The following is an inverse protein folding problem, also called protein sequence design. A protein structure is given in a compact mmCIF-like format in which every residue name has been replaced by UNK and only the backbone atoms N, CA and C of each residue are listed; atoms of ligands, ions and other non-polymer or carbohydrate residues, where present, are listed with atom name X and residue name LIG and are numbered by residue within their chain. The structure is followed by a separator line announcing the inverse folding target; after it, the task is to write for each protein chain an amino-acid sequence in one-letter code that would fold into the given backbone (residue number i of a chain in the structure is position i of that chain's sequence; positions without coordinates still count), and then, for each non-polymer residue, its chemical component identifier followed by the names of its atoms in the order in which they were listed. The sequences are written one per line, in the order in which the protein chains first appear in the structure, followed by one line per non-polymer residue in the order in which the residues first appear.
data_IF_990422836070
#
_entry.id   IF_990422836070
#
_cell.length_a   1.000
_cell.length_b   1.000
_cell.length_c   1.000
_cell.angle_alpha   90.00
_cell.angle_beta   90.00
_cell.angle_gamma   90.00
#
_symmetry.space_group_name_H-M   'P 1'
#
loop_
_entity.id
_entity.type
_entity.pdbx_description
1 polymer ?
#
# COMPACT_ATOMS: atom_id res chain seq x y z
N UNK A 1 49.70 -28.87 19.57
CA UNK A 1 49.43 -27.06 19.16
C UNK A 1 49.04 -26.96 17.74
N UNK A 2 49.88 -27.46 16.61
CA UNK A 2 49.40 -27.09 15.28
C UNK A 2 48.31 -27.45 14.77
N UNK A 3 47.78 -28.91 15.18
CA UNK A 3 46.55 -29.80 14.62
C UNK A 3 44.87 -28.83 15.71
N UNK A 4 45.43 -28.56 16.60
CA UNK A 4 43.97 -27.58 17.19
C UNK A 4 43.80 -26.18 16.56
N UNK A 5 44.99 -25.84 16.20
CA UNK A 5 44.87 -24.17 15.75
C UNK A 5 44.08 -24.51 14.23
N UNK A 6 44.15 -25.48 13.17
CA UNK A 6 43.67 -25.98 11.77
C UNK A 6 42.11 -26.29 12.16
N UNK A 7 41.80 -26.92 12.71
CA UNK A 7 40.40 -27.43 12.99
C UNK A 7 39.78 -25.74 13.16
N UNK A 8 40.46 -25.05 14.38
CA UNK A 8 39.86 -23.67 14.85
C UNK A 8 38.98 -22.73 13.60
N UNK A 9 40.58 -22.94 12.50
CA UNK A 9 39.82 -21.83 11.90
C UNK A 9 39.01 -22.69 10.18
N UNK A 10 39.31 -23.59 10.44
CA UNK A 10 38.38 -24.60 9.63
C UNK A 10 36.77 -24.59 9.99
N UNK A 11 36.79 -23.94 11.04
CA UNK A 11 34.94 -23.98 11.85
C UNK A 11 34.73 -22.82 11.32
N UNK A 12 35.84 -21.57 12.05
CA UNK A 12 35.47 -19.89 11.09
C UNK A 12 35.24 -19.74 10.16
N UNK A 13 36.28 -20.53 9.06
CA UNK A 13 36.00 -20.08 7.89
C UNK A 13 34.58 -21.10 7.24
N UNK A 14 34.37 -22.14 7.69
CA UNK A 14 33.13 -22.83 7.08
C UNK A 14 31.38 -22.36 7.94
N UNK A 15 32.12 -21.48 8.85
CA UNK A 15 31.04 -20.79 9.55
C UNK A 15 30.62 -19.43 8.67
N UNK A 16 31.52 -18.89 8.00
CA UNK A 16 31.29 -18.08 7.36
C UNK A 16 30.94 -17.85 5.86
N UNK A 17 31.04 -19.34 4.85
CA UNK A 17 30.56 -19.76 4.02
C UNK A 17 28.72 -20.01 4.38
N UNK A 18 28.46 -20.33 5.28
CA UNK A 18 27.10 -20.70 5.60
C UNK A 18 26.29 -19.26 5.50
N UNK A 19 26.68 -18.28 5.91
CA UNK A 19 26.35 -16.96 6.03
C UNK A 19 26.18 -15.96 4.87
N UNK A 20 26.85 -16.84 3.80
CA UNK A 20 26.92 -15.50 2.85
C UNK A 20 26.32 -16.55 1.61
N UNK A 21 25.09 -17.32 2.04
CA UNK A 21 24.25 -17.68 1.13
C UNK A 21 23.48 -16.57 0.53
N UNK A 22 23.32 -15.41 -0.31
CA UNK A 22 22.70 -14.38 -0.50
C UNK A 22 21.46 -14.76 -1.69
N UNK A 23 20.61 -15.15 -0.71
CA UNK A 23 19.36 -15.63 -1.65
C UNK A 23 19.35 -14.30 -2.81
N UNK A 24 19.70 -14.48 -3.80
CA UNK A 24 19.22 -13.65 -5.15
C UNK A 24 17.66 -13.69 -4.90
N UNK A 25 16.90 -12.64 -4.20
CA UNK A 25 15.68 -12.67 -4.73
C UNK A 25 15.32 -11.48 -5.76
N UNK A 26 14.90 -12.53 -6.96
CA UNK A 26 14.65 -12.14 -8.30
C UNK A 26 13.25 -11.19 -8.05
N UNK A 27 13.21 -10.12 -8.03
CA UNK A 27 12.45 -9.02 -8.49
C UNK A 27 11.16 -9.89 -9.34
N UNK A 28 10.22 -9.85 -9.60
CA UNK A 28 9.37 -10.25 -10.88
C UNK A 28 9.64 -8.85 -11.45
N UNK A 29 9.85 -9.44 -12.92
CA UNK A 29 9.96 -7.81 -13.83
C UNK A 29 8.32 -8.10 -14.51
N UNK A 30 8.25 -7.13 -15.42
CA UNK A 30 6.48 -7.55 -16.18
C UNK A 30 7.20 -7.71 -17.34
N UNK A 31 6.79 -9.04 -18.32
CA UNK A 31 7.52 -9.25 -19.18
C UNK A 31 6.80 -8.88 -20.66
N UNK A 32 5.98 -7.78 -20.44
CA UNK A 32 5.62 -7.93 -21.61
C UNK A 32 5.93 -5.71 -21.43
N UNK A 33 6.00 -4.72 -22.46
CA UNK A 33 5.84 -3.44 -22.46
C UNK A 33 4.12 -3.30 -23.07
N UNK A 34 3.73 -2.04 -22.25
CA UNK A 34 2.30 -1.94 -23.05
C UNK A 34 2.44 -0.48 -23.55
N UNK A 35 1.67 -0.08 -25.15
CA UNK A 35 1.59 0.63 -25.40
C UNK A 35 0.24 1.39 -25.42
N UNK A 36 -0.21 2.53 -25.42
CA UNK A 36 -1.98 2.23 -25.47
C UNK A 36 -2.05 3.55 -27.60
N UNK A 37 -2.65 3.06 -28.14
CA UNK A 37 -2.60 3.71 -29.50
C UNK A 37 -4.26 4.27 -29.40
N UNK A 38 -4.01 5.49 -28.92
CA UNK A 38 -5.04 6.59 -28.48
C UNK A 38 -6.03 7.19 -29.30
N UNK A 39 -6.97 8.06 -29.66
CA UNK A 39 -7.72 8.70 -30.72
C UNK A 39 -6.87 10.03 -30.43
N UNK A 40 -6.95 10.89 -32.02
CA UNK A 40 -6.16 11.89 -32.12
C UNK A 40 -6.82 13.57 -30.78
N UNK A 41 -8.24 13.16 -30.43
CA UNK A 41 -9.08 14.05 -29.60
C UNK A 41 -8.44 13.85 -28.31
N UNK A 42 -7.74 12.69 -27.61
CA UNK A 42 -7.37 12.17 -26.45
C UNK A 42 -6.27 13.53 -25.94
N UNK A 43 -6.34 13.97 -24.73
CA UNK A 43 -5.99 15.34 -24.13
C UNK A 43 -4.46 14.58 -23.35
N UNK A 44 -4.49 14.07 -23.03
CA UNK A 44 -3.29 12.88 -22.33
C UNK A 44 -2.10 11.82 -23.13
N UNK A 45 -1.19 11.80 -23.12
CA UNK A 45 -0.21 10.81 -23.40
C UNK A 45 -0.19 9.61 -22.41
N UNK A 46 -0.35 8.53 -22.70
CA UNK A 46 -0.06 7.44 -21.59
C UNK A 46 -1.06 7.01 -20.84
N UNK A 47 -2.56 7.83 -20.90
CA UNK A 47 -3.53 7.55 -20.16
C UNK A 47 -5.00 7.94 -21.55
N UNK A 48 -6.03 7.49 -21.28
CA UNK A 48 -7.40 7.39 -21.76
C UNK A 48 -7.94 9.10 -20.88
N UNK A 49 -8.15 10.10 -21.87
CA UNK A 49 -8.49 11.47 -21.12
C UNK A 49 -9.23 12.31 -22.27
N UNK A 50 -10.46 12.04 -22.06
CA UNK A 50 -11.46 12.49 -23.57
C UNK A 50 -12.47 13.15 -23.29
N UNK A 51 -12.72 14.00 -23.60
CA UNK A 51 -14.24 14.53 -23.51
C UNK A 51 -15.04 13.91 -24.33
N UNK A 52 -16.34 13.57 -24.34
CA UNK A 52 -17.42 12.83 -24.83
C UNK A 52 -18.48 13.12 -24.67
N UNK A 53 -19.61 12.88 -26.02
CA UNK A 53 -20.62 13.44 -25.89
C UNK A 53 -21.76 11.35 -25.51
N UNK A 54 -22.90 12.26 -24.65
CA UNK A 54 -23.32 10.52 -24.52
C UNK A 54 -23.52 9.75 -25.11
N UNK A 55 -23.60 8.37 -25.12
CA UNK A 55 -23.93 7.34 -26.35
C UNK A 55 -22.36 7.49 -26.72
N UNK A 56 -21.71 8.06 -27.36
CA UNK A 56 -20.34 8.36 -28.26
C UNK A 56 -19.19 7.07 -27.84
N UNK A 57 -19.30 6.05 -29.29
CA UNK A 57 -18.20 5.52 -29.15
C UNK A 57 -16.85 5.85 -29.53
N UNK A 58 -15.95 5.01 -28.25
CA UNK A 58 -14.66 5.63 -28.00
C UNK A 58 -13.72 4.58 -29.05
N UNK A 59 -12.99 4.44 -29.62
CA UNK A 59 -11.96 3.44 -30.30
C UNK A 59 -10.74 3.56 -29.78
N UNK A 60 -9.81 2.57 -29.19
CA UNK A 60 -8.29 2.42 -28.69
C UNK A 60 -8.07 1.26 -29.01
N UNK A 61 -6.45 1.19 -29.00
CA UNK A 61 -6.19 -0.21 -29.37
C UNK A 61 -4.69 -0.27 -27.97
N UNK A 62 -4.77 -1.40 -27.43
CA UNK A 62 -3.84 -1.70 -26.25
C UNK A 62 -2.72 -2.37 -26.84
N UNK A 63 -1.32 -2.22 -27.76
CA UNK A 63 -0.41 -2.88 -27.84
C UNK A 63 0.53 -3.43 -26.26
N UNK A 64 0.64 -4.72 -26.57
CA UNK A 64 1.67 -5.40 -25.56
C UNK A 64 2.38 -6.43 -26.41
N UNK A 65 3.31 -5.71 -26.24
CA UNK A 65 4.65 -6.92 -27.07
C UNK A 65 5.59 -7.58 -25.78
N UNK A 66 5.84 -8.59 -25.45
CA UNK A 66 6.35 -9.46 -24.95
C UNK A 66 7.80 -9.49 -25.28
N UNK A 67 8.86 -8.84 -24.17
CA UNK A 67 9.69 -8.40 -24.49
C UNK A 67 10.69 -10.13 -24.03
N UNK A 68 10.31 -11.22 -22.95
CA UNK A 68 10.84 -11.67 -22.66
C UNK A 68 10.93 -13.15 -24.17
N UNK A 69 12.02 -13.86 -23.67
CA UNK A 69 12.25 -15.02 -24.60
C UNK A 69 10.86 -16.49 -24.44
N UNK A 70 10.52 -16.02 -23.95
CA UNK A 70 9.17 -17.22 -23.84
C UNK A 70 7.68 -16.65 -23.91
N UNK A 71 6.83 -17.78 -24.15
CA UNK A 71 5.38 -17.26 -24.35
C UNK A 71 4.44 -17.50 -22.69
N UNK A 72 4.16 -15.71 -22.91
CA UNK A 72 2.94 -15.36 -21.85
C UNK A 72 2.03 -14.82 -21.79
N UNK A 73 1.27 -15.47 -20.80
CA UNK A 73 -0.19 -15.09 -20.64
C UNK A 73 -0.40 -13.91 -19.81
N UNK A 74 -1.01 -13.01 -20.13
CA UNK A 74 -1.61 -11.59 -19.66
C UNK A 74 -3.00 -11.32 -19.78
N UNK A 75 -2.89 -10.90 -18.52
CA UNK A 75 -4.65 -10.56 -18.24
C UNK A 75 -4.94 -8.96 -18.56
N UNK A 76 -5.43 -8.73 -19.33
CA UNK A 76 -5.93 -7.51 -19.57
C UNK A 76 -7.45 -7.11 -18.78
N UNK A 77 -7.90 -5.83 -18.46
CA UNK A 77 -9.31 -5.54 -17.94
C UNK A 77 -9.43 -3.84 -17.06
N UNK A 78 -10.82 -4.43 -16.89
CA UNK A 78 -10.84 -2.58 -16.37
C UNK A 78 -10.75 -3.10 -14.77
N UNK A 79 -10.02 -1.86 -14.13
CA UNK A 79 -9.54 -1.17 -12.82
C UNK A 79 -10.59 -0.14 -12.16
N UNK A 80 -10.47 0.20 -11.15
CA UNK A 80 -10.65 1.79 -10.75
C UNK A 80 -9.47 2.53 -10.34
N UNK A 81 -9.87 3.85 -10.37
CA UNK A 81 -9.42 5.21 -9.71
C UNK A 81 -9.92 5.45 -8.53
N UNK A 82 -9.19 5.63 -7.63
CA UNK A 82 -10.09 6.10 -6.23
C UNK A 82 -9.22 6.88 -5.46
N UNK A 83 -9.19 7.33 -4.64
CA UNK A 83 -8.25 7.93 -3.65
C UNK A 83 -7.66 6.75 -2.44
N UNK A 84 -6.55 7.76 -2.27
CA UNK A 84 -6.01 6.66 -0.79
C UNK A 84 -5.74 7.51 0.31
N UNK A 85 -5.08 7.01 1.34
CA UNK A 85 -4.94 7.69 2.46
C UNK A 85 -3.97 8.85 2.12
N UNK A 86 -3.26 9.39 1.03
CA UNK A 86 -2.45 10.31 0.82
C UNK A 86 -3.33 11.78 0.29
N UNK A 87 -4.68 11.31 0.38
CA UNK A 87 -5.34 12.38 -0.70
C UNK A 87 -4.94 12.32 -2.56
N UNK A 88 -3.80 11.49 -2.84
CA UNK A 88 -4.04 10.60 -4.30
C UNK A 88 -4.73 9.99 -4.97
N UNK A 89 -5.29 9.80 -6.27
CA UNK A 89 -5.59 8.89 -6.72
C UNK A 89 -4.78 7.69 -7.56
N UNK A 90 -4.91 6.51 -6.73
CA UNK A 90 -4.20 5.26 -7.39
C UNK A 90 -5.32 4.49 -8.18
N UNK A 91 -4.62 3.92 -9.09
CA UNK A 91 -5.16 2.90 -9.81
C UNK A 91 -5.02 1.56 -10.17
N UNK A 92 -6.04 0.85 -9.85
CA UNK A 92 -5.61 -0.82 -9.52
C UNK A 92 -6.98 -1.74 -9.54
N UNK A 93 -6.56 -2.85 -10.01
CA UNK A 93 -8.01 -3.77 -9.83
C UNK A 93 -8.20 -3.95 -8.36
N UNK A 94 -8.88 -3.20 -7.69
CA UNK A 94 -9.03 -3.02 -6.05
C UNK A 94 -10.93 -3.04 -6.33
N UNK A 95 -11.02 -4.84 -5.93
CA UNK A 95 -12.26 -5.37 -5.86
C UNK A 95 -12.66 -4.79 -4.34
N UNK A 96 -11.49 -4.97 -3.07
CA UNK A 96 -11.52 -4.99 -2.25
C UNK A 96 -11.85 -3.42 -1.23
N UNK A 97 -11.94 -2.28 -2.20
CA UNK A 97 -12.12 -1.07 -1.47
C UNK A 97 -13.26 -0.45 -1.95
N UNK A 98 -14.32 -0.45 -1.13
CA UNK A 98 -15.49 0.37 -1.57
C UNK A 98 -15.80 2.09 -2.51
N UNK A 99 -16.08 1.98 -3.33
CA UNK A 99 -16.26 3.07 -3.79
C UNK A 99 -17.49 3.91 -2.98
N UNK A 100 -17.93 5.20 -3.40
CA UNK A 100 -19.46 5.53 -3.00
C UNK A 100 -20.60 4.62 -3.65
N UNK A 101 -21.40 4.92 -3.00
CA UNK A 101 -23.00 3.92 -3.21
C UNK A 101 -23.67 4.92 -4.60
N UNK A 102 -23.16 6.30 -4.89
CA UNK A 102 -23.28 6.94 -5.90
C UNK A 102 -23.21 6.52 -7.17
N UNK A 103 -21.63 5.33 -7.19
CA UNK A 103 -20.59 5.44 -8.00
C UNK A 103 -21.92 3.80 -9.27
N UNK A 104 -22.07 4.34 -10.34
CA UNK A 104 -23.16 4.03 -11.04
C UNK A 104 -22.38 3.09 -12.22
N UNK A 105 -20.81 3.78 -12.82
CA UNK A 105 -20.70 3.45 -13.69
C UNK A 105 -19.16 3.03 -13.97
N UNK A 106 -18.94 1.47 -13.57
CA UNK A 106 -17.04 0.89 -14.00
C UNK A 106 -17.34 0.86 -16.10
N UNK A 107 -15.84 1.11 -15.93
CA UNK A 107 -16.08 0.28 -17.18
C UNK A 107 -16.12 -1.08 -17.96
N UNK A 108 -15.85 -1.38 -16.93
CA UNK A 108 -17.09 -3.05 -17.77
C UNK A 108 -18.01 -2.78 -18.18
N UNK A 109 -19.04 -1.71 -17.55
CA UNK A 109 -19.94 -1.34 -17.95
C UNK A 109 -20.26 -0.63 -19.39
N UNK A 110 -19.30 0.13 -19.83
CA UNK A 110 -19.18 0.75 -20.69
C UNK A 110 -18.63 -0.16 -22.18
N UNK A 111 -18.30 -1.56 -21.72
CA UNK A 111 -17.75 -2.33 -22.69
C UNK A 111 -16.32 -2.87 -22.67
N UNK A 112 -15.87 -2.54 -21.82
CA UNK A 112 -14.06 -3.20 -21.70
C UNK A 112 -15.03 -4.68 -20.23
N UNK A 113 -13.87 -5.41 -21.16
CA UNK A 113 -14.45 -6.58 -20.05
C UNK A 113 -12.91 -7.43 -20.09
N UNK A 114 -12.67 -8.27 -19.10
CA UNK A 114 -11.25 -8.87 -19.01
C UNK A 114 -11.21 -9.75 -19.52
N UNK A 115 -9.94 -10.31 -20.03
CA UNK A 115 -9.27 -11.37 -21.29
C UNK A 115 -7.89 -11.13 -20.81
N UNK A 116 -7.49 -12.82 -20.85
CA UNK A 116 -6.79 -13.44 -21.18
C UNK A 116 -6.17 -13.80 -22.39
N UNK A 117 -4.69 -13.34 -22.61
CA UNK A 117 -4.52 -12.90 -23.46
C UNK A 117 -2.88 -13.91 -23.60
N UNK A 118 -2.41 -14.83 -24.79
CA UNK A 118 -1.27 -15.66 -24.59
C UNK A 118 -0.03 -14.81 -25.75
N UNK A 119 0.73 -14.32 -25.79
CA UNK A 119 1.74 -13.38 -26.45
C UNK A 119 3.37 -14.67 -26.73
N UNK A 120 3.07 -14.88 -27.62
CA UNK A 120 4.54 -15.77 -28.15
C UNK A 120 5.72 -14.71 -27.94
N UNK A 121 6.95 -15.16 -27.31
CA UNK A 121 8.37 -14.76 -27.34
C UNK A 121 8.56 -13.36 -28.07
N UNK A 122 8.78 -12.39 -28.01
CA UNK A 122 9.34 -11.38 -28.77
C UNK A 122 8.19 -10.78 -29.60
N UNK A 123 6.91 -11.14 -29.69
CA UNK A 123 5.89 -10.57 -30.63
C UNK A 123 4.94 -9.90 -30.10
N UNK A 124 4.08 -9.07 -30.64
CA UNK A 124 3.32 -8.04 -30.20
C UNK A 124 1.68 -8.48 -30.40
N UNK A 125 1.19 -7.91 -29.32
CA UNK A 125 -0.53 -8.93 -29.33
C UNK A 125 -0.98 -6.92 -29.38
N UNK A 126 -1.83 -7.18 -30.15
CA UNK A 126 -2.92 -5.97 -30.48
C UNK A 126 -3.99 -6.13 -29.53
N UNK A 127 -4.83 -5.53 -28.70
CA UNK A 127 -5.86 -5.64 -28.52
C UNK A 127 -7.49 -4.47 -28.48
N UNK A 128 -7.85 -4.69 -29.60
CA UNK A 128 -8.61 -3.71 -29.66
C UNK A 128 -9.99 -2.99 -28.34
N UNK A 129 -9.98 -1.96 -28.25
CA UNK A 129 -11.09 -1.57 -26.92
C UNK A 129 -11.98 -0.53 -27.78
N UNK A 130 -13.46 -0.84 -27.55
CA UNK A 130 -14.33 -0.02 -27.55
C UNK A 130 -14.94 0.01 -25.92
N UNK A 131 -15.08 1.84 -25.74
CA UNK A 131 -16.25 1.95 -24.98
C UNK A 131 -17.05 2.90 -25.06
N UNK A 132 -18.15 2.86 -24.63
CA UNK A 132 -19.46 3.53 -25.14
C UNK A 132 -19.98 4.12 -23.50
N UNK A 133 -19.69 5.62 -23.80
CA UNK A 133 -19.95 6.87 -22.76
C UNK A 133 -21.90 6.35 -22.54
N UNK A 134 -21.89 6.21 -21.29
CA UNK A 134 -23.45 5.96 -21.30
C UNK A 134 -24.08 7.66 -21.62
N UNK A 135 -25.31 7.52 -21.49
CA UNK A 135 -26.53 8.84 -21.37
C UNK A 135 -26.30 9.28 -20.31
N UNK A 136 -25.02 9.96 -19.72
CA UNK A 136 -24.70 10.71 -18.53
C UNK A 136 -24.28 12.21 -18.35
N UNK A 137 -23.94 12.73 -17.27
CA UNK A 137 -23.48 13.54 -17.47
C UNK A 137 -22.24 13.84 -16.20
N UNK A 138 -20.70 13.91 -16.61
CA UNK A 138 -20.04 14.07 -15.78
C UNK A 138 -18.89 13.15 -16.24
N UNK A 139 -18.13 13.37 -14.89
CA UNK A 139 -16.49 12.50 -15.31
C UNK A 139 -17.28 11.04 -14.82
N UNK A 140 -15.83 9.94 -15.63
CA UNK A 140 -15.87 8.40 -15.26
C UNK A 140 -14.63 8.30 -15.17
N UNK A 141 -14.38 7.56 -13.91
CA UNK A 141 -12.73 7.61 -13.57
C UNK A 141 -12.80 6.27 -13.02
N UNK A 142 -11.58 5.23 -13.74
CA UNK A 142 -11.42 3.96 -13.55
C UNK A 142 -9.55 3.96 -14.08
N UNK A 143 -9.42 2.75 -14.70
CA UNK A 143 -8.20 2.03 -15.03
C UNK A 143 -8.10 1.01 -16.27
N UNK A 144 -7.16 0.91 -17.24
CA UNK A 144 -6.70 -0.24 -17.45
C UNK A 144 -5.73 -1.46 -16.91
N UNK A 145 -5.75 -2.15 -16.55
CA UNK A 145 -4.98 -3.17 -16.05
C UNK A 145 -4.90 -4.10 -16.46
N UNK A 146 -3.18 -4.26 -16.70
CA UNK A 146 -2.10 -5.13 -17.12
C UNK A 146 -1.35 -5.87 -16.49
N UNK A 147 -1.41 -7.14 -16.19
CA UNK A 147 -0.96 -8.36 -15.31
C UNK A 147 -0.70 -9.68 -16.00
N UNK A 148 0.24 -10.57 -15.53
CA UNK A 148 0.86 -11.92 -15.72
C UNK A 148 -0.54 -12.25 -15.21
N UNK A 149 -0.62 -13.83 -16.21
CA UNK A 149 -0.95 -14.34 -15.31
C UNK A 149 -0.28 -16.03 -14.83
N UNK A 150 0.42 -15.36 -13.37
CA UNK A 150 1.37 -16.41 -13.14
C UNK A 150 0.46 -17.13 -11.94
N UNK A 151 1.13 -18.75 -12.18
CA UNK A 151 0.79 -20.18 -11.53
C UNK A 151 1.06 -19.89 -10.08
N UNK A 152 0.61 -19.67 -9.49
CA UNK A 152 1.44 -19.58 -7.95
C UNK A 152 1.84 -20.95 -7.59
N UNK A 153 2.94 -21.08 -7.13
CA UNK A 153 3.68 -22.71 -7.00
C UNK A 153 2.81 -22.33 -5.55
N UNK A 154 2.29 -23.48 -4.50
CA UNK A 154 1.79 -24.14 -3.34
C UNK A 154 2.57 -23.90 -2.45
N UNK A 155 3.60 -23.01 -2.06
CA UNK A 155 5.03 -22.96 -1.62
C UNK A 155 5.36 -21.53 -1.49
N UNK A 156 4.54 -20.46 -2.31
CA UNK A 156 4.97 -18.83 -1.85
C UNK A 156 4.15 -18.50 -0.85
N UNK A 157 4.21 -18.42 -0.14
CA UNK A 157 4.08 -17.33 1.19
C UNK A 157 3.69 -16.13 1.11
N UNK A 158 4.30 -15.27 -0.55
CA UNK A 158 4.13 -13.67 -0.54
C UNK A 158 4.33 -13.92 -2.01
N UNK A 159 2.82 -14.03 -2.60
CA UNK A 159 3.03 -14.11 -3.87
C UNK A 159 3.24 -12.73 -4.35
N UNK A 160 4.22 -11.86 -5.17
CA UNK A 160 4.46 -10.80 -5.57
C UNK A 160 4.31 -10.53 -7.26
N UNK A 161 2.68 -10.12 -7.11
CA UNK A 161 2.43 -9.40 -8.36
C UNK A 161 2.46 -8.39 -9.25
N UNK A 162 2.93 -8.27 -10.12
CA UNK A 162 3.02 -7.01 -10.60
C UNK A 162 1.97 -6.48 -12.05
N UNK A 163 1.77 -5.37 -11.24
CA UNK A 163 0.50 -4.99 -12.30
C UNK A 163 1.11 -3.40 -12.92
N UNK A 164 0.94 -3.41 -14.35
CA UNK A 164 0.82 -1.95 -14.58
C UNK A 164 -1.18 -1.76 -15.10
N UNK A 165 -1.00 0.15 -14.36
CA UNK A 165 -2.16 0.32 -14.66
C UNK A 165 -2.31 1.71 -14.74
N UNK A 166 -3.28 2.43 -16.33
CA UNK A 166 -3.15 3.24 -16.49
C UNK A 166 -4.56 3.63 -17.16
N UNK A 167 -4.55 5.29 -16.55
CA UNK A 167 -5.92 5.85 -15.91
C UNK A 167 -6.74 6.05 -17.48
N UNK A 168 -8.23 5.83 -16.91
CA UNK A 168 -9.07 6.06 -17.64
C UNK A 168 -9.79 7.49 -17.22
N UNK A 169 -9.98 8.50 -17.67
CA UNK A 169 -10.98 9.78 -17.40
C UNK A 169 -11.63 9.87 -18.84
N UNK A 170 -13.13 9.85 -18.63
CA UNK A 170 -13.89 10.03 -19.92
C UNK A 170 -14.69 11.30 -18.98
N UNK A 171 -14.99 12.46 -20.03
CA UNK A 171 -15.89 13.52 -19.30
C UNK A 171 -16.67 13.71 -20.31
N UNK A 172 -18.23 13.67 -19.55
CA UNK A 172 -19.18 13.03 -20.50
C UNK A 172 -20.35 14.03 -20.65
N UNK A 173 -20.62 14.82 -21.57
CA UNK A 173 -21.41 16.22 -21.62
C UNK A 173 -20.79 17.29 -21.43
N UNK A 174 -21.95 17.99 -20.47
CA UNK A 174 -21.40 18.98 -19.95
C UNK A 174 -20.97 18.97 -18.45
N UNK A 175 -20.25 17.99 -18.23
CA UNK A 175 -19.01 17.98 -17.60
C UNK A 175 -19.13 18.92 -15.87
N UNK A 176 -18.53 20.10 -16.61
CA UNK A 176 -18.31 20.93 -16.16
C UNK A 176 -19.72 22.05 -14.92
N UNK A 177 -20.62 21.67 -15.78
CA UNK A 177 -22.07 22.36 -14.93
C UNK A 177 -21.44 21.32 -13.63
N UNK A 178 -21.35 20.11 -13.17
CA UNK A 178 -21.24 19.11 -11.99
C UNK A 178 -20.83 19.90 -11.12
N UNK A 179 -21.83 19.98 -10.50
CA UNK A 179 -20.89 20.51 -8.40
C UNK A 179 -20.65 19.47 -7.51
N UNK A 180 -19.46 19.88 -6.77
CA UNK A 180 -18.98 18.61 -5.94
C UNK A 180 -20.21 18.61 -4.67
N UNK A 181 -20.57 17.06 -4.42
CA UNK A 181 -21.55 16.77 -3.43
C UNK A 181 -20.53 16.01 -2.38
N UNK A 182 -20.16 16.55 -1.60
CA UNK A 182 -19.86 16.19 -0.29
C UNK A 182 -19.67 15.58 0.74
N UNK A 183 -19.69 14.76 1.19
CA UNK A 183 -20.54 13.91 2.64
C UNK A 183 -19.09 13.69 3.57
N UNK A 184 -19.28 14.36 5.05
CA UNK A 184 -18.33 13.40 5.87
C UNK A 184 -19.46 11.76 6.35
N UNK A 185 -18.79 11.05 6.14
CA UNK A 185 -18.86 9.65 6.41
C UNK A 185 -18.83 9.28 7.49
N UNK A 186 -18.45 7.80 7.93
CA UNK A 186 -18.46 7.24 9.38
C UNK A 186 -17.01 7.94 9.96
N UNK A 187 -17.05 8.31 10.87
CA UNK A 187 -15.45 8.23 12.08
C UNK A 187 -15.26 7.15 12.94
N UNK A 188 -13.73 6.66 13.12
CA UNK A 188 -13.96 5.90 13.77
C UNK A 188 -12.78 5.30 14.37
N UNK A 189 -12.17 5.11 15.42
CA UNK A 189 -11.04 4.33 15.85
C UNK A 189 -10.64 3.38 15.64
N UNK A 190 -9.24 3.10 15.10
CA UNK A 190 -8.86 1.50 14.79
C UNK A 190 -7.60 1.36 15.14
N UNK A 191 -7.05 -0.11 15.78
CA UNK A 191 -5.35 -0.05 15.45
C UNK A 191 -5.20 -0.21 13.76
N UNK A 192 -4.08 0.52 13.31
CA UNK A 192 -3.57 0.20 12.24
C UNK A 192 -2.16 0.28 12.31
N UNK A 193 -1.54 -0.70 11.60
CA UNK A 193 0.28 -0.89 11.88
C UNK A 193 0.64 -0.73 12.85
N UNK A 194 0.18 -1.11 14.14
CA UNK A 194 0.79 -0.74 15.46
C UNK A 194 0.39 0.30 15.81
N UNK A 195 -0.64 1.10 15.60
CA UNK A 195 -0.65 2.30 16.11
C UNK A 195 -2.28 2.46 16.30
N UNK A 196 -2.97 3.35 17.16
CA UNK A 196 -3.92 3.87 17.04
C UNK A 196 -4.27 5.09 16.14
N UNK A 197 -5.48 5.04 14.97
CA UNK A 197 -5.41 5.50 14.07
C UNK A 197 -7.19 6.16 13.95
N UNK A 198 -7.34 7.46 13.88
CA UNK A 198 -9.03 7.92 13.62
C UNK A 198 -8.62 7.61 11.91
N UNK A 199 -10.08 7.26 11.58
CA UNK A 199 -10.65 7.37 9.68
C UNK A 199 -11.59 7.90 9.84
N UNK A 200 -11.97 9.04 9.39
CA UNK A 200 -12.90 9.92 8.83
C UNK A 200 -12.55 9.56 7.01
N UNK A 201 -13.62 9.68 6.46
CA UNK A 201 -14.15 9.69 5.03
C UNK A 201 -14.78 10.57 4.66
N UNK A 202 -14.21 11.37 3.70
CA UNK A 202 -14.84 12.23 2.99
C UNK A 202 -15.56 11.24 1.43
N UNK A 203 -17.18 11.15 0.69
CA UNK A 203 -17.38 10.99 -0.05
C UNK A 203 -17.88 11.94 -0.70
N UNK A 204 -17.46 11.76 -2.29
CA UNK A 204 -17.70 12.12 -3.37
C UNK A 204 -19.07 11.87 -3.81
N UNK A 205 -19.99 12.20 -4.03
CA UNK A 205 -21.17 11.78 -4.37
C UNK A 205 -21.97 11.88 -5.82
N UNK A 206 -20.74 13.09 -6.11
CA UNK A 206 -21.13 13.73 -7.40
C UNK A 206 -20.02 12.66 -8.10
N UNK A 207 -20.26 12.83 -9.71
CA UNK A 207 -19.37 12.06 -10.77
C UNK A 207 -18.66 13.79 -11.61
N UNK A 208 -17.73 13.97 -10.47
CA UNK A 208 -16.94 14.94 -10.81
C UNK A 208 -15.32 14.72 -10.31
N UNK A 209 -14.45 15.10 -11.41
CA UNK A 209 -13.11 14.28 -10.65
C UNK A 209 -11.95 15.93 -10.76
N UNK A 210 -11.19 15.23 -9.71
CA UNK A 210 -10.13 17.51 -10.31
C UNK A 210 -8.80 16.16 -9.62
N UNK A 211 -8.40 16.57 -10.23
CA UNK A 211 -6.69 16.09 -10.85
C UNK A 211 -5.73 16.44 -9.39
N UNK A 212 -4.81 15.92 -9.50
CA UNK A 212 -3.64 15.93 -8.61
C UNK A 212 -3.53 17.36 -8.16
N UNK A 213 -3.42 18.13 -7.13
CA UNK A 213 -3.31 19.39 -6.68
C UNK A 213 -4.19 20.26 -6.42
N UNK A 214 -5.87 19.91 -7.31
CA UNK A 214 -6.51 20.72 -7.58
C UNK A 214 -7.61 20.62 -5.95
N UNK A 215 -7.06 19.66 -5.41
CA UNK A 215 -7.85 19.62 -3.62
C UNK A 215 -7.32 19.86 -2.66
N UNK A 216 -7.35 20.20 -1.30
CA UNK A 216 -7.04 19.97 -0.22
C UNK A 216 -7.76 19.87 0.47
N UNK A 217 -7.42 18.84 2.01
CA UNK A 217 -8.32 18.01 2.64
C UNK A 217 -7.24 18.73 3.72
N UNK A 218 -8.14 19.05 4.99
CA UNK A 218 -7.82 19.02 6.23
C UNK A 218 -8.44 18.32 7.50
N UNK A 219 -8.11 17.56 8.11
CA UNK A 219 -8.67 16.82 9.42
C UNK A 219 -8.01 17.10 11.07
N UNK A 220 -8.66 17.31 11.87
CA UNK A 220 -8.61 17.42 13.52
C UNK A 220 -9.42 16.83 14.29
N UNK A 221 -9.09 16.47 15.48
CA UNK A 221 -9.51 15.88 16.72
C UNK A 221 -9.02 16.91 17.46
N UNK A 222 -10.65 16.87 18.12
CA UNK A 222 -9.88 17.86 19.51
C UNK A 222 -10.60 17.17 20.54
N UNK A 223 -10.22 17.43 21.38
CA UNK A 223 -11.07 16.50 23.18
C UNK A 223 -11.91 17.30 23.68
N UNK A 224 -12.59 16.94 24.72
CA UNK A 224 -13.80 17.84 25.14
C UNK A 224 -13.26 18.94 25.46
N UNK A 225 -12.32 19.73 25.91
CA UNK A 225 -11.91 20.57 26.56
C UNK A 225 -11.50 21.68 24.82
N UNK A 226 -11.90 20.96 23.89
CA UNK A 226 -11.18 21.93 22.77
C UNK A 226 -9.80 21.58 22.10
N UNK A 227 -8.70 21.43 23.10
CA UNK A 227 -7.36 20.83 22.89
C UNK A 227 -7.55 20.07 21.54
N UNK A 228 -6.57 20.75 20.73
CA UNK A 228 -6.06 19.94 19.55
C UNK A 228 -5.14 18.51 19.94
N UNK A 229 -6.17 17.11 19.68
CA UNK A 229 -4.82 15.84 20.20
C UNK A 229 -4.36 15.53 18.89
N UNK A 230 -4.97 15.37 17.52
CA UNK A 230 -4.05 14.57 16.04
C UNK A 230 -4.64 15.40 15.09
N UNK A 231 -4.15 16.11 13.91
CA UNK A 231 -4.65 16.52 12.68
C UNK A 231 -3.81 15.81 11.42
N UNK A 232 -4.37 16.17 9.79
CA UNK A 232 -4.04 15.66 9.05
C UNK A 232 -4.13 17.05 8.46
N UNK A 233 -3.07 17.25 7.26
CA UNK A 233 -3.32 18.11 6.18
C UNK A 233 -2.57 17.97 5.01
N UNK A 234 -4.03 17.39 3.88
CA UNK A 234 -3.21 17.20 2.35
C UNK A 234 -3.54 18.09 1.45
N UNK A 235 -2.20 19.07 1.25
CA UNK A 235 -2.49 20.38 0.56
C UNK A 235 -2.34 20.29 -0.79
N UNK A 236 -1.71 19.19 -1.57
CA UNK A 236 -1.80 18.73 -2.82
C UNK A 236 -2.87 17.26 -2.98
N UNK A 237 -3.88 17.13 -3.02
CA UNK A 237 -4.37 16.29 -2.99
C UNK A 237 -5.33 16.45 -4.35
N UNK A 238 -6.01 15.30 -4.56
CA UNK A 238 -7.11 14.87 -5.73
C UNK A 238 -8.56 14.22 -5.14
N UNK A 239 -9.29 14.09 -6.20
CA UNK A 239 -10.41 14.01 -5.98
C UNK A 239 -11.00 13.39 -7.13
N UNK A 240 -11.27 11.68 -6.78
CA UNK A 240 -11.80 10.91 -8.31
C UNK A 240 -13.55 11.10 -7.89
N UNK A 241 -14.18 10.56 -8.84
CA UNK A 241 -15.47 10.46 -9.53
C UNK A 241 -16.36 9.45 -8.51
N UNK A 242 -17.30 10.71 -7.99
CA UNK A 242 -18.28 8.79 -6.72
C UNK A 242 -16.87 8.35 -6.16
N UNK A 243 -15.74 8.79 -5.62
CA UNK A 243 -15.14 7.83 -4.64
C UNK A 243 -15.57 8.42 -3.05
N UNK A 244 -14.60 7.77 -2.55
CA UNK A 244 -14.65 7.99 -1.13
C UNK A 244 -13.09 8.20 -0.80
N UNK A 245 -13.16 9.22 -0.50
CA UNK A 245 -11.41 9.86 0.24
C UNK A 245 -11.17 9.41 1.79
N UNK A 246 -10.55 8.48 2.09
CA UNK A 246 -10.03 8.59 3.34
C UNK A 246 -9.34 9.40 4.27
N UNK A 247 -9.81 9.87 5.31
CA UNK A 247 -9.04 11.07 6.17
C UNK A 247 -8.35 10.38 7.11
N UNK A 248 -7.11 9.80 7.40
CA UNK A 248 -6.33 9.24 8.55
C UNK A 248 -5.70 9.69 9.50
N UNK A 249 -5.95 9.80 10.77
CA UNK A 249 -5.20 10.65 11.43
C UNK A 249 -4.69 9.65 12.55
N UNK A 250 -2.99 9.78 12.08
CA UNK A 250 -2.48 8.60 13.43
C UNK A 250 -2.81 9.44 15.20
N UNK A 251 -2.87 9.08 16.05
CA UNK A 251 -2.87 9.29 17.53
C UNK A 251 -1.65 9.56 18.25
N UNK A 252 -0.75 9.17 17.19
CA UNK A 252 0.94 9.60 18.06
C UNK A 252 0.96 8.75 18.88
N UNK A 253 2.21 8.91 19.95
CA UNK A 253 3.06 8.20 20.90
C UNK A 253 2.23 8.32 21.99
N UNK A 254 1.31 8.94 22.44
CA UNK A 254 0.17 9.18 23.41
C UNK A 254 -0.90 8.16 23.32
N UNK A 255 -0.91 7.37 25.07
CA UNK A 255 -2.00 6.72 25.18
C UNK A 255 -3.34 7.51 24.99
N UNK A 256 -4.02 6.18 24.17
CA UNK A 256 -5.70 7.54 23.72
C UNK A 256 -6.55 6.97 25.48
N UNK A 257 -7.19 8.26 25.48
CA UNK A 257 -8.02 8.54 26.80
C UNK A 257 -9.52 8.16 26.30
N UNK A 258 -10.38 7.87 27.51
CA UNK A 258 -11.73 7.64 26.82
C UNK A 258 -12.03 9.20 27.57
N UNK A 259 -12.68 9.35 26.44
CA UNK A 259 -13.53 10.28 26.05
C UNK A 259 -14.79 11.17 25.32
N UNK A 260 -15.34 11.85 24.58
CA UNK A 260 -16.11 12.62 23.59
C UNK A 260 -15.24 13.24 22.60
N UNK A 261 -14.99 13.18 21.40
CA UNK A 261 -14.01 13.97 20.34
C UNK A 261 -14.77 14.52 19.89
N UNK A 262 -14.43 16.05 19.14
CA UNK A 262 -14.61 16.25 17.99
C UNK A 262 -13.69 16.61 16.90
N UNK A 263 -14.40 15.34 15.99
CA UNK A 263 -13.76 15.35 14.62
C UNK A 263 -14.05 16.20 13.54
N UNK A 264 -12.95 17.70 13.09
CA UNK A 264 -13.43 18.41 11.89
C UNK A 264 -12.28 18.32 10.99
N UNK A 265 -13.54 18.13 9.49
CA UNK A 265 -12.47 17.98 8.20
C UNK A 265 -13.14 19.31 7.47
N UNK A 266 -12.44 19.73 6.32
CA UNK A 266 -12.40 20.80 5.43
C UNK A 266 -11.73 19.99 3.98
N UNK A 267 -12.42 20.48 3.47
CA UNK A 267 -12.17 20.62 2.05
C UNK A 267 -12.54 21.66 0.96
N UNK A 268 -11.11 21.79 0.35
CA UNK A 268 -11.16 23.27 -0.01
C UNK A 268 -10.94 22.49 -1.54
N UNK A 269 -11.75 23.53 -2.60
CA UNK A 269 -11.52 23.39 -4.24
C UNK A 269 -11.57 24.58 -4.80
N UNK A 270 -10.64 25.21 -5.26
CA UNK A 270 -10.59 26.29 -5.80
C UNK A 270 -10.70 27.47 -4.12
N UNK A 271 -12.27 28.38 -4.76
CA UNK A 271 -12.53 29.31 -3.79
C UNK A 271 -13.04 28.58 -2.38
N UNK A 272 -13.97 27.46 -3.25
CA UNK A 272 -15.13 26.97 -2.32
C UNK A 272 -14.28 26.01 -1.03
N UNK A 273 -15.62 26.02 0.10
CA UNK A 273 -14.90 25.36 1.11
C UNK A 273 -16.01 24.52 2.10
N UNK A 274 -15.16 23.45 2.12
CA UNK A 274 -16.39 22.65 2.40
C UNK A 274 -16.16 22.77 4.10
N UNK A 275 -17.12 22.44 5.30
CA UNK A 275 -16.62 22.04 6.62
C UNK A 275 -17.54 21.19 7.14
N UNK A 276 -16.87 20.14 7.72
CA UNK A 276 -17.58 18.81 8.54
C UNK A 276 -17.23 18.78 9.71
N UNK A 277 -18.17 18.10 10.66
CA UNK A 277 -17.99 17.63 12.22
C UNK A 277 -18.58 16.70 12.48
N UNK A 278 -18.18 15.85 13.58
CA UNK A 278 -18.63 14.26 13.95
C UNK A 278 -18.16 14.41 15.05
N UNK A 279 -18.96 14.01 15.88
CA UNK A 279 -18.39 12.95 17.59
C UNK A 279 -17.68 12.00 17.22
N UNK A 280 -16.98 11.33 17.96
CA UNK A 280 -16.23 10.65 18.60
C UNK A 280 -16.22 10.13 19.91
N UNK A 281 -16.89 8.79 20.35
CA UNK A 281 -17.08 8.59 21.70
C UNK A 281 -16.24 7.71 21.44
N UNK A 282 -14.78 7.39 22.86
CA UNK A 282 -13.97 6.55 23.08
C UNK A 282 -14.37 6.25 24.07
N UNK A 283 -14.94 4.72 24.49
CA UNK A 283 -15.26 4.17 25.72
C UNK A 283 -13.34 3.74 26.41
N UNK A 284 -13.57 3.38 27.31
CA UNK A 284 -12.96 3.17 28.77
C UNK A 284 -11.73 1.69 28.02
N UNK A 285 -12.89 0.79 27.89
CA UNK A 285 -12.75 -0.23 27.27
C UNK A 285 -12.05 -0.49 25.73
N UNK A 286 -12.08 0.01 24.52
CA UNK A 286 -11.58 0.72 23.41
C UNK A 286 -10.47 1.13 23.76
N UNK A 287 -10.48 2.47 24.05
CA UNK A 287 -8.93 2.77 24.67
C UNK A 287 -7.88 1.90 25.36
N UNK A 288 -8.31 1.24 26.55
CA UNK A 288 -7.08 0.40 26.62
C UNK A 288 -6.86 -0.51 25.59
N UNK A 289 -7.74 -1.14 24.61
CA UNK A 289 -7.63 -2.00 23.97
C UNK A 289 -6.52 -1.73 22.99
N UNK A 290 -7.15 -0.56 22.76
CA UNK A 290 -5.83 0.27 21.23
C UNK A 290 -4.26 0.35 21.90
N UNK A 291 -4.43 0.70 23.03
CA UNK A 291 -3.30 1.26 24.08
C UNK A 291 -2.27 -0.40 24.23
N UNK A 292 -3.26 -1.28 24.26
CA UNK A 292 -2.28 -2.93 24.08
C UNK A 292 -1.81 -3.06 22.84
N UNK A 293 -2.37 -2.46 22.04
CA UNK A 293 -1.74 -2.62 20.92
C UNK A 293 -0.77 -1.91 20.47
N UNK A 294 -0.53 -0.63 20.66
CA UNK A 294 -0.24 0.18 20.46
C UNK A 294 1.36 -0.09 20.31
N UNK A 295 2.44 -0.43 19.37
CA UNK A 295 3.68 -0.52 19.28
C UNK A 295 4.56 0.31 20.35
N UNK A 296 4.34 1.60 20.09
CA UNK A 296 4.64 2.63 20.28
C UNK A 296 4.53 3.41 21.94
N UNK A 297 3.84 2.08 22.74
CA UNK A 297 3.38 2.43 24.24
C UNK A 297 3.49 1.44 24.85
N UNK A 298 3.88 0.48 23.75
CA UNK A 298 5.03 -0.83 24.48
C UNK A 298 6.64 -0.49 25.30
N UNK A 299 7.25 -0.88 26.03
CA UNK A 299 8.41 -0.68 26.52
C UNK A 299 9.41 -1.34 25.44
N UNK A 300 10.29 -0.29 25.12
CA UNK A 300 11.28 -1.56 23.74
C UNK A 300 12.27 -2.47 24.99
N UNK A 301 11.99 -3.81 24.76
CA UNK A 301 12.06 -4.87 25.40
C UNK A 301 13.70 -5.19 25.04
N UNK A 302 14.48 -4.21 23.88
CA UNK A 302 15.25 -4.84 23.45
C UNK A 302 16.87 -4.57 24.52
N UNK A 303 16.67 -3.91 25.45
CA UNK A 303 17.66 -3.41 26.24
C UNK A 303 17.53 -4.71 27.29
N UNK A 304 16.63 -5.52 27.53
CA UNK A 304 16.79 -6.43 28.55
C UNK A 304 17.19 -8.04 27.88
N UNK A 305 16.67 -7.58 26.43
CA UNK A 305 17.16 -9.10 25.49
C UNK A 305 19.10 -8.74 25.41
N UNK A 306 19.25 -7.41 24.95
CA UNK A 306 20.58 -7.81 25.12
C UNK A 306 21.34 -7.83 26.44
N UNK A 307 20.71 -7.57 27.93
CA UNK A 307 21.58 -7.58 29.16
C UNK A 307 21.55 -9.43 29.08
N UNK A 308 20.49 -9.94 28.72
CA UNK A 308 20.58 -11.80 28.93
C UNK A 308 21.41 -12.18 28.11
N UNK A 309 21.16 -11.72 26.82
CA UNK A 309 22.29 -12.37 25.90
C UNK A 309 24.14 -11.85 26.49
N UNK A 310 24.11 -10.91 26.98
CA UNK A 310 25.31 -10.45 27.83
C UNK A 310 26.03 -11.08 29.19
N UNK A 311 24.91 -11.77 29.67
CA UNK A 311 25.01 -12.47 30.96
C UNK A 311 24.80 -13.77 30.15
N UNK A 312 24.30 -14.34 29.02
CA UNK A 312 24.73 -15.44 28.28
C UNK A 312 26.46 -16.17 28.01
N UNK A 313 26.86 -14.77 27.50
CA UNK A 313 28.19 -15.16 26.96
C UNK A 313 29.46 -14.73 28.16
N UNK A 314 28.73 -13.82 28.89
CA UNK A 314 29.49 -14.20 30.53
C UNK A 314 30.10 -15.24 30.87
N UNK A 315 28.75 -15.92 31.52
CA UNK A 315 28.57 -17.42 31.72
C UNK A 315 29.62 -18.57 30.94
N UNK A 316 28.91 -18.22 29.49
CA UNK A 316 30.00 -19.32 28.74
C UNK A 316 31.26 -18.85 29.03
N UNK A 317 31.79 -18.08 28.89
CA UNK A 317 33.05 -17.48 28.67
C UNK A 317 33.90 -17.97 30.84
N UNK A 318 33.04 -17.81 31.45
CA UNK A 318 33.48 -18.23 32.68
C UNK A 318 33.50 -20.12 32.99
N UNK A 319 32.72 -20.77 32.04
CA UNK A 319 32.33 -21.93 31.59
C UNK A 319 33.68 -22.93 31.10
N UNK A 320 34.18 -21.94 30.27
CA UNK A 320 35.18 -22.41 29.43
C UNK A 320 36.37 -21.60 30.22
N UNK A 321 36.68 -21.21 30.69
CA UNK A 321 37.65 -20.79 31.49
C UNK A 321 37.84 -22.05 32.79
N UNK A 322 36.91 -21.96 33.52
CA UNK A 322 36.78 -23.08 34.26
C UNK A 322 37.43 -24.28 33.81
N UNK A 323 36.65 -25.06 32.61
CA UNK A 323 37.51 -26.28 31.99
C UNK A 323 38.90 -26.20 31.58
N UNK A 324 39.27 -24.80 31.35
CA UNK A 324 40.80 -24.33 31.11
C UNK A 324 41.62 -24.58 31.99
N UNK A 325 41.06 -23.99 33.33
CA UNK A 325 41.50 -24.12 34.26
C UNK A 325 42.07 -25.91 34.99
N UNK A 326 40.99 -26.00 34.81
CA UNK A 326 40.50 -27.65 35.09
C UNK A 326 41.99 -28.64 34.71
N UNK A 327 41.34 -28.68 33.14
CA UNK A 327 42.87 -28.81 32.60
C UNK A 327 44.15 -28.61 32.43
N UNK A 328 44.20 -27.61 32.56
CA UNK A 328 45.61 -27.09 32.95
C UNK A 328 46.17 -27.47 34.46
N UNK A 329 45.52 -27.70 36.03
CA UNK A 329 45.59 -28.54 36.89
C UNK A 329 45.96 -29.90 36.53
N UNK A 330 45.28 -30.68 36.05
CA UNK A 330 45.63 -32.46 36.03
C UNK A 330 46.46 -32.31 34.86
N UNK A 331 47.07 -31.54 34.08
CA UNK A 331 49.11 -31.50 33.57
C UNK A 331 49.76 -31.42 34.08
N UNK A 332 49.83 -30.56 35.16
CA UNK A 332 50.22 -30.22 36.61
C UNK A 332 50.85 -31.41 36.93
N UNK A 333 49.96 -32.51 37.77
CA UNK A 333 49.83 -33.23 38.94
C UNK A 333 50.66 -34.30 37.88
N UNK A 334 50.71 -34.81 36.38
CA UNK A 334 51.54 -35.83 35.94
C UNK A 334 52.55 -35.47 36.02
N UNK A 335 52.94 -34.77 35.94
CA UNK A 335 54.60 -34.15 35.61
C UNK A 335 55.07 -34.20 36.74
N UNK A 336 54.37 -34.23 38.23
CA UNK A 336 55.17 -34.66 39.63
C UNK A 336 54.72 -36.14 40.03
N UNK A 337 54.18 -36.82 39.68
CA UNK A 337 54.34 -38.61 39.37
C UNK A 337 55.34 -38.75 38.31
N UNK A 338 55.98 -38.53 37.74
CA UNK A 338 57.42 -39.12 36.72
C UNK A 338 58.56 -38.52 37.41
N UNK A 339 58.91 -38.56 38.22
CA UNK A 339 60.05 -38.02 39.35
C UNK A 339 60.79 -38.89 40.09
#
# INVERSE_FOLDING_TARGET
MKKSRFLITLIIVGGWCIFFNCWTTYAAEMPVTVQLQLPAANKSNGVVNMDVQPQQKIHFVIWLHNISNKKVSIKVGPGVAKNDNSGQIVLGDNTKQRMDSSWQYHLRNLGFSSQIVSIPAQKIKKIPVTLQAPNYQGSISGSIIVQPVIKLQRHTRFPNQIQQAYGVLLNVGNYEDVKPHLRLGKVYLQAQGGQATIIGAIHNRAPIYYGNGAVSYSAQLQDSHGKKVASVHLPQAALAANAIVPLTITWGNHPVQADTYLFKAQVKIGDQLWRFQRHLTISNRQALQLNRQNRNLQPNRWPLIIFIICIALIALGLFLWGIFWYAKNQGSQKIIKKK
#
